data_IF_040045189579
#
_entry.id   IF_040045189579
#
_cell.length_a   1.000
_cell.length_b   1.000
_cell.length_c   1.000
_cell.angle_alpha   90.00
_cell.angle_beta   90.00
_cell.angle_gamma   90.00
#
_symmetry.space_group_name_H-M   'P 1'
#
loop_
_entity.id
_entity.type
_entity.pdbx_description
1 polymer ?
#
# COMPACT_ATOMS: atom_id res chain seq x y z
N UNK A 1 -21.11 35.72 18.08
CA UNK A 1 -21.05 34.52 16.79
C UNK A 1 -19.67 34.15 16.42
N UNK A 2 -18.73 33.54 16.65
CA UNK A 2 -17.28 33.19 16.16
C UNK A 2 -17.69 32.66 14.93
N UNK A 3 -17.58 32.81 13.63
CA UNK A 3 -17.35 31.96 12.67
C UNK A 3 -15.89 31.95 12.39
N UNK A 4 -15.83 30.34 12.79
CA UNK A 4 -14.29 29.94 12.69
C UNK A 4 -14.36 28.77 11.43
N UNK A 5 -14.06 30.14 10.14
CA UNK A 5 -13.72 29.28 9.07
C UNK A 5 -12.90 28.55 8.73
N UNK A 6 -12.80 26.89 8.98
CA UNK A 6 -12.01 26.22 9.29
C UNK A 6 -11.93 25.78 7.71
N UNK A 7 -10.57 26.48 7.08
CA UNK A 7 -10.10 26.13 6.30
C UNK A 7 -9.34 24.92 5.79
N UNK A 8 -10.13 23.87 4.97
CA UNK A 8 -9.40 22.26 5.06
C UNK A 8 -8.17 22.91 3.91
N UNK A 9 -7.00 22.82 5.10
CA UNK A 9 -6.08 22.55 4.45
C UNK A 9 -5.52 20.98 3.66
N UNK A 10 -6.12 20.66 2.53
CA UNK A 10 -5.89 19.83 1.38
C UNK A 10 -4.87 19.50 1.04
N UNK A 11 -4.20 18.26 2.47
CA UNK A 11 -2.64 17.84 2.78
C UNK A 11 -1.76 16.96 1.06
N UNK A 12 -1.39 18.47 0.26
CA UNK A 12 -0.60 17.82 -0.77
C UNK A 12 0.53 17.31 -0.43
N UNK A 13 0.98 16.89 0.77
CA UNK A 13 2.56 16.91 1.33
C UNK A 13 2.72 15.47 1.16
N UNK A 14 1.82 14.54 1.14
CA UNK A 14 1.83 13.13 1.19
C UNK A 14 2.33 12.44 -0.42
N UNK A 15 1.86 13.24 -1.21
CA UNK A 15 2.75 12.87 -2.77
C UNK A 15 4.12 13.11 -2.95
N UNK A 16 4.42 14.23 -1.94
CA UNK A 16 6.03 14.62 -2.33
C UNK A 16 6.80 13.89 -1.28
N UNK A 17 6.50 13.53 -0.17
CA UNK A 17 7.10 12.49 0.55
C UNK A 17 7.48 11.16 0.30
N UNK A 18 6.40 11.00 -0.41
CA UNK A 18 6.84 9.42 -1.29
C UNK A 18 7.50 9.43 -2.00
N UNK A 19 7.94 9.80 -2.85
CA UNK A 19 8.72 9.87 -3.93
C UNK A 19 10.22 9.93 -3.18
N UNK A 20 10.20 11.17 -2.12
CA UNK A 20 11.75 11.06 -1.91
C UNK A 20 12.28 9.75 -1.00
N UNK A 21 11.05 9.15 0.15
CA UNK A 21 11.30 7.81 0.84
C UNK A 21 11.55 7.04 -0.05
N UNK A 22 11.14 6.80 -1.47
CA UNK A 22 10.88 5.97 -2.06
C UNK A 22 12.31 5.80 -3.16
N UNK A 23 12.81 6.87 -3.74
CA UNK A 23 14.29 7.34 -4.07
C UNK A 23 15.65 6.60 -2.27
N UNK A 24 15.01 7.33 -1.71
CA UNK A 24 16.17 6.54 -0.17
C UNK A 24 15.79 5.43 -0.15
N UNK A 25 14.90 4.60 0.03
CA UNK A 25 14.72 2.78 0.15
C UNK A 25 15.56 2.44 -0.95
N UNK A 26 16.07 3.32 -1.76
CA UNK A 26 16.68 2.61 -3.45
C UNK A 26 18.33 2.36 -2.73
N UNK A 27 18.88 3.11 -1.92
CA UNK A 27 19.75 3.40 -1.10
C UNK A 27 20.21 1.96 -0.25
N UNK A 28 18.80 1.27 0.14
CA UNK A 28 19.04 0.37 1.15
C UNK A 28 19.24 -1.01 0.44
N UNK A 29 20.13 -1.97 0.94
CA UNK A 29 19.71 -3.45 0.63
C UNK A 29 18.28 -3.75 1.21
N UNK A 30 18.02 -4.62 0.08
CA UNK A 30 16.53 -5.01 0.21
C UNK A 30 17.01 -6.23 1.51
N UNK A 31 16.08 -6.06 2.28
CA UNK A 31 16.32 -7.39 3.77
C UNK A 31 15.42 -8.47 3.18
N UNK A 32 16.29 -9.37 3.22
CA UNK A 32 16.26 -11.28 3.32
C UNK A 32 15.30 -12.20 4.01
N UNK A 33 14.73 -10.85 5.33
CA UNK A 33 14.55 -11.57 6.36
C UNK A 33 13.36 -11.04 6.65
N UNK A 34 12.52 -9.93 5.43
CA UNK A 34 10.76 -9.37 6.15
C UNK A 34 10.57 -8.79 4.79
N UNK A 35 9.48 -8.32 4.35
CA UNK A 35 8.91 -8.00 3.58
C UNK A 35 9.03 -6.19 3.57
N UNK A 36 9.72 -5.97 4.70
CA UNK A 36 10.15 -4.37 4.25
C UNK A 36 10.63 -3.46 2.90
N UNK A 37 10.75 -2.38 2.30
CA UNK A 37 11.07 -2.13 1.55
C UNK A 37 10.50 -1.82 0.54
N UNK A 38 10.80 -1.83 -0.47
CA UNK A 38 9.88 -1.23 -1.78
C UNK A 38 9.57 -2.31 -2.70
N UNK A 39 8.92 -2.06 -3.17
CA UNK A 39 7.57 -3.07 -3.90
C UNK A 39 7.20 -2.27 -5.40
N UNK A 40 7.10 -2.63 -6.66
CA UNK A 40 6.50 -2.05 -7.38
C UNK A 40 5.91 -3.17 -8.51
N UNK A 41 5.08 -3.02 -9.42
CA UNK A 41 3.79 -3.94 -9.80
C UNK A 41 2.63 -3.01 -10.70
N UNK A 42 1.47 -4.00 -10.22
CA UNK A 42 0.71 -3.26 -11.05
C UNK A 42 -0.58 -3.83 -9.96
N UNK A 43 -1.84 -2.81 -9.78
CA UNK A 43 -3.14 -3.37 -9.09
C UNK A 43 -3.88 -3.35 -10.37
N UNK A 44 -5.17 -4.23 -9.99
CA UNK A 44 -6.48 -4.61 -10.75
C UNK A 44 -7.43 -4.69 -9.73
N UNK A 45 -8.54 -4.10 -10.21
CA UNK A 45 -9.76 -4.38 -9.97
C UNK A 45 -10.55 -4.72 -10.85
N UNK A 46 -10.89 -6.11 -10.32
CA UNK A 46 -12.21 -6.92 -11.05
C UNK A 46 -13.29 -6.78 -10.91
N UNK A 47 -14.06 -5.84 -10.16
CA UNK A 47 -15.39 -5.51 -10.60
C UNK A 47 -15.08 -4.33 -11.91
N UNK A 48 -14.38 -3.46 -12.30
CA UNK A 48 -14.43 -3.41 -13.31
C UNK A 48 -13.34 -2.92 -14.36
N UNK A 49 -12.52 -4.20 -14.55
CA UNK A 49 -11.09 -3.78 -15.12
C UNK A 49 -10.05 -2.97 -14.92
N UNK A 50 -10.55 -2.13 -14.29
CA UNK A 50 -9.21 -1.11 -14.37
C UNK A 50 -7.91 -2.06 -13.80
N UNK A 51 -6.95 -1.21 -14.19
CA UNK A 51 -5.86 -1.59 -13.92
C UNK A 51 -4.52 -0.51 -13.86
N UNK A 52 -3.49 -0.26 -13.26
CA UNK A 52 -2.61 0.42 -13.03
C UNK A 52 -0.99 0.37 -12.27
N UNK A 53 -0.04 0.90 -12.92
CA UNK A 53 0.83 1.06 -11.83
C UNK A 53 0.92 0.99 -10.40
N UNK A 54 1.54 0.02 -9.85
CA UNK A 54 1.69 0.32 -8.20
C UNK A 54 3.07 0.11 -7.64
N UNK A 55 3.17 1.05 -6.64
CA UNK A 55 4.33 1.08 -5.85
C UNK A 55 3.51 0.69 -4.05
N UNK A 56 4.76 -0.02 -3.52
CA UNK A 56 4.55 0.44 -1.93
C UNK A 56 6.16 0.16 -1.14
N UNK A 57 5.41 1.12 -0.48
CA UNK A 57 6.70 1.23 0.14
C UNK A 57 6.58 0.52 2.09
N UNK A 58 7.30 -0.33 2.42
CA UNK A 58 6.48 -0.81 3.54
C UNK A 58 7.49 -0.64 4.23
N UNK A 59 7.66 -0.45 5.93
CA UNK A 59 8.42 0.13 7.00
C UNK A 59 8.08 -0.97 8.23
N UNK A 60 8.98 -1.60 8.88
CA UNK A 60 7.89 -2.20 9.92
C UNK A 60 8.10 -1.57 11.09
N UNK A 61 7.05 -1.58 12.08
CA UNK A 61 6.45 -1.38 12.79
C UNK A 61 6.87 -2.52 14.20
N UNK A 62 6.30 -2.42 15.50
CA UNK A 62 6.38 -3.25 16.54
C UNK A 62 5.35 -4.61 16.73
N UNK A 63 5.27 -5.28 16.97
CA UNK A 63 4.43 -7.02 16.84
C UNK A 63 4.23 -7.51 15.83
N UNK A 64 5.12 -7.88 14.92
CA UNK A 64 4.97 -8.12 13.34
C UNK A 64 3.82 -6.69 12.57
N UNK A 65 3.50 -5.91 13.12
CA UNK A 65 2.91 -4.51 12.55
C UNK A 65 3.76 -3.90 11.15
N UNK A 66 3.38 -3.98 10.27
CA UNK A 66 4.08 -3.17 8.98
C UNK A 66 3.53 -1.71 8.73
N UNK A 67 3.87 -0.51 8.31
CA UNK A 67 3.50 0.58 7.79
C UNK A 67 3.43 0.53 6.30
N UNK A 68 2.26 0.14 5.47
CA UNK A 68 2.72 0.09 3.80
C UNK A 68 1.71 1.42 3.49
N UNK A 69 2.86 2.22 2.85
CA UNK A 69 2.11 3.59 1.94
C UNK A 69 2.07 2.84 0.57
N UNK A 70 0.92 2.95 -0.33
CA UNK A 70 1.01 2.56 -1.27
C UNK A 70 0.74 4.19 -2.01
N UNK A 71 1.40 4.29 -3.21
CA UNK A 71 1.11 4.71 -4.57
C UNK A 71 0.81 4.67 -6.23
N UNK A 72 -0.56 4.73 -6.28
CA UNK A 72 -1.02 3.64 -7.69
C UNK A 72 -0.95 4.83 -8.45
N UNK A 73 -1.20 4.81 -9.84
CA UNK A 73 -1.55 5.43 -11.18
C UNK A 73 -3.20 4.69 -11.27
N UNK A 74 -3.80 6.08 -11.69
CA UNK A 74 -4.79 5.33 -12.58
C UNK A 74 -4.80 6.32 -14.33
N UNK A 75 -4.83 5.55 -14.77
CA UNK A 75 -4.54 6.30 -16.64
C UNK A 75 -3.44 6.89 -16.21
N UNK A 76 -3.26 7.63 -16.93
CA UNK A 76 -2.13 8.56 -17.50
C UNK A 76 -1.90 9.78 -16.56
N UNK A 77 -2.88 10.03 -15.67
CA UNK A 77 -2.83 11.70 -15.28
C UNK A 77 -3.01 11.45 -14.14
N UNK A 78 -3.80 10.57 -13.40
CA UNK A 78 -3.91 10.19 -11.76
C UNK A 78 -3.26 9.96 -11.07
N UNK A 79 -3.00 9.94 -9.67
CA UNK A 79 -2.66 8.92 -9.04
C UNK A 79 -3.35 9.19 -7.24
N UNK A 80 -2.91 7.92 -6.52
CA UNK A 80 -3.55 7.97 -5.10
C UNK A 80 -2.61 7.53 -4.67
N UNK A 81 -2.89 7.96 -3.42
CA UNK A 81 -1.67 7.25 -2.29
C UNK A 81 -2.93 6.87 -1.29
N UNK A 82 -2.42 5.42 -0.32
CA UNK A 82 -3.04 4.68 1.03
C UNK A 82 -2.36 4.59 1.65
N UNK A 83 -2.77 4.47 2.75
CA UNK A 83 -1.61 3.72 3.66
C UNK A 83 -2.68 2.56 4.68
N UNK A 84 -1.63 1.90 5.25
CA UNK A 84 -2.25 0.26 5.82
C UNK A 84 -1.66 0.18 6.84
N UNK A 85 -1.84 -0.94 7.39
CA UNK A 85 -1.02 -1.53 8.51
C UNK A 85 -1.54 -2.80 8.08
N UNK A 86 -0.28 -3.30 7.84
CA UNK A 86 -0.30 -4.87 7.80
C UNK A 86 -0.29 -5.55 8.79
N UNK A 87 -0.96 -6.87 9.55
CA UNK A 87 -0.35 -7.87 10.48
C UNK A 87 0.10 -9.02 9.60
N UNK A 88 1.48 -9.04 9.56
CA UNK A 88 2.33 -9.86 9.29
C UNK A 88 2.97 -10.65 10.32
N UNK A 89 2.99 -12.05 9.71
CA UNK A 89 3.34 -13.39 9.99
C UNK A 89 3.91 -13.93 9.23
N UNK A 90 5.29 -14.92 10.25
CA UNK A 90 5.80 -16.26 9.29
C UNK A 90 5.44 -16.69 8.50
N UNK A 91 5.60 -17.68 7.63
CA UNK A 91 4.80 -18.70 6.84
C UNK A 91 5.67 -19.80 6.52
N UNK A 92 7.03 -19.86 5.97
CA UNK A 92 8.31 -20.59 6.30
C UNK A 92 9.45 -19.58 5.84
N UNK A 93 10.59 -20.46 5.78
CA UNK A 93 11.70 -19.48 5.49
C UNK A 93 11.82 -18.51 4.47
N UNK A 94 11.90 -17.50 4.06
CA UNK A 94 11.70 -16.37 3.11
C UNK A 94 10.51 -15.67 2.64
N UNK A 95 9.30 -16.77 3.16
CA UNK A 95 8.20 -16.41 3.11
C UNK A 95 6.55 -15.68 4.34
N UNK A 96 6.05 -14.68 3.83
CA UNK A 96 5.51 -14.03 4.98
C UNK A 96 3.55 -14.22 3.92
N UNK A 97 2.60 -14.15 5.24
CA UNK A 97 1.81 -14.14 4.96
C UNK A 97 1.39 -12.58 5.63
N UNK A 98 0.10 -12.12 5.21
CA UNK A 98 -0.04 -10.67 5.95
C UNK A 98 -1.58 -10.36 5.44
N UNK A 99 -2.55 -9.44 6.57
CA UNK A 99 -3.91 -9.05 6.53
C UNK A 99 -4.16 -8.05 7.10
N UNK A 100 -4.94 -7.21 7.02
CA UNK A 100 -5.70 -5.96 7.33
C UNK A 100 -6.75 -5.38 6.89
N UNK A 101 -6.86 -4.66 7.50
CA UNK A 101 -8.10 -3.67 7.16
C UNK A 101 -8.48 -2.04 7.57
N UNK A 102 -8.64 -1.22 6.22
CA UNK A 102 -8.98 0.11 7.02
C UNK A 102 -10.23 0.41 6.71
N UNK A 103 -10.63 1.46 7.56
CA UNK A 103 -11.76 1.93 7.96
C UNK A 103 -12.12 3.53 6.43
N UNK A 104 -12.94 3.07 5.85
CA UNK A 104 -12.47 4.58 4.57
C UNK A 104 -13.81 5.23 4.94
N UNK A 105 -13.95 4.92 5.70
CA UNK A 105 -15.71 5.86 6.20
C UNK A 105 -16.63 5.59 5.88
N UNK A 106 -17.58 6.57 5.95
CA UNK A 106 -19.26 6.11 5.62
C UNK A 106 -19.53 5.67 4.59
N UNK A 107 -18.82 6.45 3.82
CA UNK A 107 -18.77 6.67 2.39
C UNK A 107 -18.54 4.93 1.30
N UNK A 108 -17.16 4.70 1.84
CA UNK A 108 -16.19 3.69 1.16
C UNK A 108 -16.64 2.55 1.78
N UNK A 109 -16.90 2.18 3.04
CA UNK A 109 -16.88 1.20 4.31
C UNK A 109 -15.32 1.04 4.41
N UNK A 110 -15.33 -0.54 5.05
CA UNK A 110 -13.94 -1.13 4.92
C UNK A 110 -13.70 -1.90 3.84
N UNK A 111 -12.17 -1.89 4.31
CA UNK A 111 -11.46 -2.33 3.21
C UNK A 111 -10.72 -3.15 3.56
N UNK A 112 -10.63 -4.46 3.04
CA UNK A 112 -9.71 -5.42 3.43
C UNK A 112 -9.01 -5.86 2.52
N UNK A 113 -8.17 -6.67 3.05
CA UNK A 113 -6.95 -7.17 1.98
C UNK A 113 -6.39 -8.68 2.76
N UNK A 114 -5.77 -9.44 2.38
CA UNK A 114 -5.03 -10.77 2.48
C UNK A 114 -4.07 -10.81 1.10
N UNK A 115 -2.68 -11.18 2.01
CA UNK A 115 -1.88 -11.50 0.84
C UNK A 115 -0.60 -12.60 1.36
N UNK A 116 0.58 -12.64 0.36
CA UNK A 116 1.70 -13.31 0.82
C UNK A 116 2.99 -12.58 -0.33
N UNK A 117 3.51 -12.44 0.81
CA UNK A 117 5.23 -12.26 0.19
C UNK A 117 6.15 -13.49 0.24
N UNK A 118 7.46 -13.35 -0.59
CA UNK A 118 8.50 -13.54 -0.44
C UNK A 118 9.20 -12.73 -0.99
N UNK A 119 11.12 -12.82 -0.60
CA UNK A 119 11.98 -12.49 -0.48
C UNK A 119 11.68 -11.53 -1.82
N UNK A 120 11.30 -11.87 -3.35
CA UNK A 120 11.17 -11.47 -4.34
C UNK A 120 9.64 -11.04 -4.75
N UNK A 121 8.75 -11.64 -4.48
CA UNK A 121 7.24 -11.12 -5.13
C UNK A 121 6.36 -11.22 -3.87
N UNK A 122 5.41 -10.53 -3.99
CA UNK A 122 4.07 -9.41 -3.72
C UNK A 122 3.03 -10.12 -4.34
N UNK A 123 1.69 -10.59 -3.29
CA UNK A 123 0.34 -10.96 -4.15
C UNK A 123 -0.37 -10.69 -2.83
N UNK A 124 -1.51 -9.64 -3.03
CA UNK A 124 -2.63 -9.80 -2.52
C UNK A 124 -3.78 -9.42 -3.13
N UNK A 125 -4.83 -10.04 -2.47
CA UNK A 125 -6.35 -9.69 -2.73
C UNK A 125 -6.62 -8.66 -1.99
N UNK A 126 -7.58 -7.99 -2.45
CA UNK A 126 -8.48 -6.89 -1.52
C UNK A 126 -10.02 -6.87 -1.94
N UNK A 127 -10.76 -6.19 -1.05
CA UNK A 127 -12.58 -6.41 -1.25
C UNK A 127 -12.94 -5.15 -0.56
N UNK A 128 -13.64 -4.34 -0.99
CA UNK A 128 -14.76 -3.42 -0.36
C UNK A 128 -15.95 -3.52 -0.64
N UNK A 129 -17.29 -2.67 -0.28
CA UNK A 129 -18.21 -2.63 -0.99
C UNK A 129 -18.31 -2.43 -2.08
N UNK A 130 -17.23 -1.16 -3.27
CA UNK A 130 -17.22 -0.29 -3.95
C UNK A 130 -16.81 -1.27 -5.06
N UNK A 131 -15.75 -2.12 -4.79
CA UNK A 131 -14.09 -2.19 -5.25
C UNK A 131 -13.65 -3.70 -4.95
N UNK A 132 -13.37 -4.74 -5.79
CA UNK A 132 -12.14 -5.42 -5.30
C UNK A 132 -11.42 -6.11 -6.18
N UNK A 133 -10.13 -6.77 -5.94
CA UNK A 133 -9.26 -7.38 -7.13
C UNK A 133 -8.27 -7.70 -6.47
N UNK A 134 -6.86 -7.33 -7.43
CA UNK A 134 -5.38 -7.88 -6.97
C UNK A 134 -4.46 -6.80 -7.16
N UNK A 135 -3.09 -7.11 -6.04
CA UNK A 135 -2.24 -6.53 -6.66
C UNK A 135 -1.14 -7.42 -6.70
N UNK A 136 -0.42 -7.47 -7.60
CA UNK A 136 0.55 -8.02 -8.09
C UNK A 136 2.29 -7.26 -8.45
N UNK A 137 3.24 -7.74 -7.61
CA UNK A 137 4.47 -6.64 -7.36
C UNK A 137 5.72 -7.63 -7.47
N UNK A 138 6.63 -7.05 -7.51
CA UNK A 138 8.23 -7.63 -7.05
C UNK A 138 9.13 -6.51 -6.76
N UNK A 139 9.96 -6.68 -6.24
CA UNK A 139 11.17 -6.25 -5.95
C UNK A 139 11.46 -4.53 -6.89
N UNK A 140 11.62 -3.90 -6.79
CA UNK A 140 12.11 -2.96 -7.76
C UNK A 140 13.89 -3.87 -8.75
N UNK A 141 14.60 -3.40 -9.53
CA UNK A 141 15.06 -3.62 -9.96
C UNK A 141 16.67 -2.43 -9.07
#
# INVERSE_FOLDING_TARGET
MLGVAMAALLVLSGCSTFNRDWKAAAASPTPASSIAGRWEGKWLSEHNGHSGKLRALIRPLDNGQYETRFHAKYGFIFSFGMEAKFDVRPAAEGQWQFSGAEDLGKAYGVYRYEGKASVTNFFSTYKASFDHGTFQMTRPK
#
